data_IF_410783400053
#
_entry.id   IF_410783400053
#
_cell.length_a   1.000
_cell.length_b   1.000
_cell.length_c   1.000
_cell.angle_alpha   90.00
_cell.angle_beta   90.00
_cell.angle_gamma   90.00
#
_symmetry.space_group_name_H-M   'P 1'
#
loop_
_entity.id
_entity.type
_entity.pdbx_description
1 polymer ?
#
# COMPACT_ATOMS: atom_id res chain seq x y z
N UNK A 1 13.56 17.84 16.90
CA UNK A 1 12.52 17.44 15.88
C UNK A 1 13.03 17.00 15.02
N UNK A 2 12.71 16.10 14.00
CA UNK A 2 13.25 15.63 13.06
C UNK A 2 11.89 15.95 11.72
N UNK A 3 12.32 17.40 11.13
CA UNK A 3 11.48 17.72 10.34
C UNK A 3 10.88 16.36 9.03
N UNK A 4 9.93 16.34 8.97
CA UNK A 4 9.28 15.33 8.28
C UNK A 4 9.31 15.83 7.10
N UNK A 5 10.56 14.96 6.10
CA UNK A 5 10.53 15.73 4.52
C UNK A 5 9.91 14.96 4.07
N UNK A 6 8.53 15.79 3.40
CA UNK A 6 7.09 15.58 2.27
C UNK A 6 8.30 14.69 0.82
N UNK A 7 7.54 13.27 0.58
CA UNK A 7 7.84 12.79 -0.62
C UNK A 7 8.02 13.44 -1.74
N UNK A 8 6.86 14.91 -1.86
CA UNK A 8 7.06 16.09 -2.58
C UNK A 8 7.82 16.26 -2.96
N UNK A 9 8.55 16.81 -2.22
CA UNK A 9 10.22 17.31 -2.54
C UNK A 9 11.00 16.57 -3.94
N UNK A 10 10.66 15.43 -3.81
CA UNK A 10 11.43 14.69 -4.83
C UNK A 10 10.79 14.90 -6.41
N UNK A 11 11.58 15.72 -6.66
CA UNK A 11 10.41 16.20 -8.12
C UNK A 11 11.82 16.50 -9.44
N UNK A 12 11.49 16.56 -10.17
CA UNK A 12 12.80 17.21 -11.18
C UNK A 12 13.47 18.09 -11.19
N UNK A 13 13.88 19.08 -10.33
CA UNK A 13 14.47 19.95 -9.43
C UNK A 13 15.64 19.36 -8.90
N UNK A 14 15.28 18.57 -8.37
CA UNK A 14 15.85 18.08 -7.09
C UNK A 14 17.07 17.21 -8.00
N UNK A 15 16.26 16.26 -9.45
CA UNK A 15 17.57 15.86 -10.14
C UNK A 15 18.23 16.59 -10.71
N UNK A 16 17.96 17.93 -11.22
CA UNK A 16 18.95 18.87 -12.03
C UNK A 16 19.35 19.73 -10.78
N UNK A 17 19.38 19.98 -10.17
CA UNK A 17 20.58 19.68 -8.84
C UNK A 17 21.49 18.76 -8.82
N UNK A 18 20.79 17.67 -8.86
CA UNK A 18 22.06 16.43 -8.48
C UNK A 18 22.91 16.50 -9.72
N UNK A 19 22.62 16.56 -10.93
CA UNK A 19 23.52 16.36 -12.34
C UNK A 19 24.85 17.70 -12.16
N UNK A 20 23.74 18.75 -11.90
CA UNK A 20 24.95 19.49 -11.99
C UNK A 20 26.44 20.06 -10.84
N UNK A 21 25.91 18.93 -9.87
CA UNK A 21 26.73 19.33 -8.39
C UNK A 21 26.99 17.99 -8.12
N UNK A 22 28.09 16.88 -8.57
CA UNK A 22 28.34 15.99 -8.71
C UNK A 22 29.03 15.33 -7.41
N UNK A 23 29.26 16.39 -6.58
CA UNK A 23 29.60 16.52 -5.31
C UNK A 23 28.31 16.13 -4.50
N UNK A 24 28.06 15.50 -3.47
CA UNK A 24 26.93 15.47 -2.78
C UNK A 24 25.95 14.66 -3.42
N UNK A 25 25.98 13.91 -4.41
CA UNK A 25 25.31 12.71 -5.24
C UNK A 25 24.77 11.42 -4.04
N UNK A 26 25.88 11.06 -3.25
CA UNK A 26 25.62 10.13 -2.39
C UNK A 26 24.58 10.54 -1.37
N UNK A 27 24.88 11.48 -0.91
CA UNK A 27 24.44 12.27 -0.10
C UNK A 27 22.75 12.52 0.06
N UNK A 28 22.89 13.02 -1.72
CA UNK A 28 21.61 12.96 -2.35
C UNK A 28 20.60 11.35 -2.26
N UNK A 29 21.24 10.54 -2.25
CA UNK A 29 21.19 9.09 -2.42
C UNK A 29 20.38 8.17 -1.32
N UNK A 30 21.19 8.83 -0.33
CA UNK A 30 20.73 8.23 0.49
C UNK A 30 20.08 8.78 1.87
N UNK A 31 19.36 10.32 1.28
CA UNK A 31 18.35 10.98 1.99
C UNK A 31 16.88 10.85 1.09
N UNK A 32 16.91 10.02 0.13
CA UNK A 32 15.75 9.86 -1.14
C UNK A 32 15.67 8.60 -0.51
N UNK A 33 16.74 7.55 -0.36
CA UNK A 33 16.28 6.70 0.76
C UNK A 33 15.55 6.44 1.42
N UNK A 34 15.38 7.67 2.71
CA UNK A 34 15.49 7.28 3.73
C UNK A 34 13.61 8.13 3.49
N UNK A 35 13.80 8.96 3.09
CA UNK A 35 12.38 9.71 2.83
C UNK A 35 11.34 8.93 1.84
N UNK A 36 11.82 8.00 0.71
CA UNK A 36 10.77 6.82 0.53
C UNK A 36 10.80 5.77 1.44
N UNK A 37 11.75 5.17 1.87
CA UNK A 37 11.39 4.41 3.23
C UNK A 37 10.28 5.01 4.17
N UNK A 38 10.39 5.95 4.90
CA UNK A 38 9.69 6.54 5.72
C UNK A 38 8.58 6.51 5.53
N UNK A 39 8.09 6.99 3.98
CA UNK A 39 6.69 7.28 3.47
C UNK A 39 6.23 5.34 3.38
N UNK A 40 6.83 4.55 3.26
CA UNK A 40 6.33 2.92 3.11
C UNK A 40 6.19 2.93 4.29
N UNK A 41 7.42 3.01 5.03
CA UNK A 41 6.69 2.83 6.46
C UNK A 41 5.59 2.87 6.87
N UNK A 42 4.92 4.40 7.14
CA UNK A 42 3.72 4.73 7.16
C UNK A 42 2.67 4.17 6.42
N UNK A 43 2.93 3.82 5.39
CA UNK A 43 1.88 3.17 4.11
C UNK A 43 1.54 1.84 4.78
N UNK A 44 2.41 1.53 4.60
CA UNK A 44 2.53 -0.30 4.79
C UNK A 44 1.52 -0.51 5.89
N UNK A 45 0.93 0.01 6.93
CA UNK A 45 0.27 -0.13 7.62
C UNK A 45 -1.56 0.30 7.14
N UNK A 46 -1.57 0.19 5.71
CA UNK A 46 -2.68 0.87 5.23
C UNK A 46 -2.53 -0.76 4.32
N UNK A 47 -1.46 -0.98 3.28
CA UNK A 47 -1.88 -1.51 2.18
C UNK A 47 -0.33 -2.61 2.13
N UNK A 48 -0.22 -3.13 2.70
CA UNK A 48 1.18 -4.36 3.57
C UNK A 48 1.60 -4.70 2.35
N UNK A 49 0.83 -5.76 1.58
CA UNK A 49 1.03 -6.17 0.16
C UNK A 49 1.87 -5.26 -0.90
N UNK A 50 1.24 -4.07 -1.59
CA UNK A 50 1.81 -3.41 -2.03
C UNK A 50 2.88 -2.20 -1.59
N UNK A 51 3.32 -2.03 -0.62
CA UNK A 51 4.08 -1.42 0.18
C UNK A 51 5.50 -2.46 0.31
N UNK A 52 5.26 -3.76 0.88
CA UNK A 52 6.44 -5.12 0.85
C UNK A 52 6.87 -4.63 -0.36
N UNK A 53 6.21 -4.78 -1.70
CA UNK A 53 6.89 -5.02 -2.95
C UNK A 53 7.68 -3.64 -3.40
N UNK A 54 7.15 -2.64 -2.85
CA UNK A 54 8.14 -1.16 -3.30
C UNK A 54 9.30 -1.39 -2.52
N UNK A 55 9.14 -1.36 -0.90
CA UNK A 55 10.26 -1.89 -0.32
C UNK A 55 11.49 -2.60 -0.65
N UNK A 56 11.05 -3.64 -1.44
CA UNK A 56 11.99 -4.54 -1.90
C UNK A 56 12.14 -4.09 -3.32
N UNK A 57 11.87 -3.50 -4.11
CA UNK A 57 11.98 -2.64 -5.23
C UNK A 57 13.21 -1.54 -5.26
N UNK A 58 12.74 -0.82 -3.76
CA UNK A 58 14.05 -0.02 -3.65
C UNK A 58 15.35 -0.87 -2.96
N UNK A 59 14.84 -1.59 -1.98
CA UNK A 59 15.96 -2.34 -1.72
C UNK A 59 17.17 -2.52 -3.05
N UNK A 60 16.52 -3.27 -3.93
CA UNK A 60 17.12 -3.78 -5.00
C UNK A 60 17.78 -2.67 -6.14
N UNK A 61 17.31 -1.54 -6.21
CA UNK A 61 18.14 -0.40 -6.59
C UNK A 61 18.71 -0.06 -5.35
N UNK A 62 19.17 -0.01 -4.45
CA UNK A 62 19.93 0.26 -3.57
C UNK A 62 21.31 -0.87 -3.62
N UNK A 63 20.82 -2.01 -3.49
CA UNK A 63 22.14 -3.01 -4.10
C UNK A 63 23.21 -3.39 -5.25
N UNK A 64 21.69 -3.01 -6.06
CA UNK A 64 22.67 -3.08 -7.66
C UNK A 64 23.35 -1.81 -8.05
N UNK A 65 23.14 -0.77 -7.05
CA UNK A 65 24.00 0.52 -7.47
C UNK A 65 25.56 0.20 -6.67
N UNK A 66 25.02 -0.25 -5.71
CA UNK A 66 26.36 -1.06 -4.53
C UNK A 66 26.93 -2.11 -5.65
N UNK A 67 26.27 -2.70 -6.35
CA UNK A 67 27.09 -3.81 -7.14
C UNK A 67 28.03 -3.23 -7.87
N UNK A 68 27.44 -1.37 -8.23
CA UNK A 68 28.39 -1.03 -9.41
C UNK A 68 27.27 -1.34 -10.64
N UNK A 69 26.02 -2.16 -10.76
CA UNK A 69 25.39 -2.25 -12.11
C UNK A 69 25.07 -0.68 -12.71
N UNK A 70 24.78 0.45 -11.89
CA UNK A 70 24.84 1.68 -12.48
C UNK A 70 25.55 2.78 -11.25
N UNK A 71 25.53 3.96 -11.80
CA UNK A 71 26.01 5.09 -11.37
C UNK A 71 25.21 5.63 -10.22
N UNK A 72 25.54 6.65 -9.33
CA UNK A 72 24.43 7.33 -8.53
C UNK A 72 23.58 7.80 -8.87
N UNK A 73 23.23 8.36 -10.40
CA UNK A 73 22.64 9.24 -11.20
C UNK A 73 21.75 8.31 -11.05
N UNK A 74 22.05 7.52 -11.95
CA UNK A 74 20.85 6.01 -12.51
C UNK A 74 20.09 5.93 -11.38
N UNK A 75 20.70 5.53 -10.39
CA UNK A 75 20.20 5.24 -9.06
C UNK A 75 19.27 6.27 -8.04
N UNK A 76 19.87 7.94 -8.19
CA UNK A 76 18.55 8.80 -7.94
C UNK A 76 17.60 8.63 -9.29
N UNK A 77 17.64 8.57 -10.57
CA UNK A 77 16.66 8.90 -11.04
C UNK A 77 15.52 7.64 -10.65
N UNK A 78 15.90 6.28 -10.64
CA UNK A 78 14.96 5.24 -10.05
C UNK A 78 14.51 5.80 -8.93
N UNK A 79 14.58 6.17 -7.97
CA UNK A 79 13.97 6.52 -6.68
C UNK A 79 13.24 7.47 -6.73
N UNK A 80 13.67 8.04 -7.57
CA UNK A 80 12.26 9.37 -8.18
C UNK A 80 11.67 9.16 -8.70
N UNK A 81 11.78 8.27 -9.84
CA UNK A 81 10.66 7.41 -10.35
C UNK A 81 9.41 6.67 -9.60
N UNK A 82 10.01 5.76 -8.45
CA UNK A 82 9.37 5.22 -7.16
C UNK A 82 8.68 6.48 -6.92
N UNK A 83 9.03 7.19 -6.12
CA UNK A 83 8.94 8.57 -5.74
C UNK A 83 7.29 9.29 -6.33
N UNK A 84 7.88 9.43 -7.60
CA UNK A 84 6.52 9.55 -8.69
C UNK A 84 5.31 8.84 -8.66
N UNK A 85 5.66 7.22 -8.77
CA UNK A 85 4.53 6.20 -8.89
C UNK A 85 3.77 6.47 -7.46
N UNK A 86 4.30 6.50 -6.20
CA UNK A 86 4.02 6.53 -4.87
C UNK A 86 3.08 7.78 -5.26
N UNK A 87 3.05 9.25 -5.11
CA UNK A 87 2.62 10.62 -5.47
C UNK A 87 1.07 10.27 -7.09
N UNK A 88 2.01 9.70 -7.63
CA UNK A 88 0.66 9.16 -8.93
C UNK A 88 -1.29 8.55 -8.23
N UNK A 89 -0.49 7.44 -7.46
CA UNK A 89 -1.49 6.38 -6.87
C UNK A 89 -2.28 7.33 -5.58
N UNK A 90 -1.48 8.39 -5.09
CA UNK A 90 -2.22 9.53 -3.93
C UNK A 90 -3.21 10.11 -4.48
N UNK A 91 -2.82 10.49 -5.50
CA UNK A 91 -4.08 11.18 -6.54
C UNK A 91 -5.03 10.42 -6.96
N UNK A 92 -4.72 9.23 -7.99
CA UNK A 92 -5.69 8.19 -8.28
C UNK A 92 -6.78 8.17 -7.09
N UNK A 93 -6.07 7.14 -5.90
CA UNK A 93 -7.03 6.91 -5.27
C UNK A 93 -8.09 8.44 -4.57
N UNK A 94 -7.96 9.43 -4.09
CA UNK A 94 -8.38 10.74 -3.74
C UNK A 94 -9.66 10.83 -5.19
N UNK A 95 -9.26 10.72 -6.20
CA UNK A 95 -10.13 10.73 -7.57
C UNK A 95 -10.94 9.51 -7.70
N UNK A 96 -10.88 8.79 -6.68
CA UNK A 96 -11.66 7.03 -7.07
C UNK A 96 -12.41 7.75 -5.66
N UNK A 97 -11.76 8.22 -4.64
CA UNK A 97 -12.59 8.18 -3.43
C UNK A 97 -12.43 7.42 -2.50
N UNK A 98 -11.45 6.58 -2.33
CA UNK A 98 -10.93 5.60 -1.37
C UNK A 98 -10.35 6.31 -0.17
N UNK A 99 -10.18 5.60 0.92
CA UNK A 99 -9.30 5.60 1.75
C UNK A 99 -8.48 4.97 1.69
N UNK A 100 -7.16 4.63 2.24
CA UNK A 100 -5.89 4.03 2.20
C UNK A 100 -6.26 2.46 2.21
N UNK A 101 -7.59 2.16 3.45
CA UNK A 101 -7.88 0.74 3.90
C UNK A 101 -8.82 0.55 2.37
N UNK A 102 -9.72 0.95 1.60
CA UNK A 102 -10.45 0.38 0.84
C UNK A 102 -9.56 0.66 -0.14
N UNK A 103 -8.46 1.13 -0.50
CA UNK A 103 -7.81 0.95 -1.57
C UNK A 103 -7.45 -0.20 -1.59
N UNK A 104 -6.75 -0.60 -0.46
CA UNK A 104 -6.17 -1.89 -0.25
C UNK A 104 -7.07 -3.36 -0.52
N UNK A 105 -8.49 -3.57 -0.68
CA UNK A 105 -9.34 -3.96 -0.41
C UNK A 105 -9.65 -4.16 -1.88
N UNK A 106 -9.70 -2.85 -2.48
CA UNK A 106 -10.22 -2.70 -4.16
C UNK A 106 -8.96 -3.54 -5.08
N UNK A 107 -7.77 -3.06 -4.70
CA UNK A 107 -6.71 -3.77 -5.45
C UNK A 107 -6.34 -5.67 -5.32
N UNK A 108 -7.26 -6.13 -4.12
CA UNK A 108 -6.83 -7.55 -4.19
C UNK A 108 -8.49 -7.96 -4.87
N UNK A 109 -9.02 -6.96 -5.08
CA UNK A 109 -10.43 -7.44 -5.82
C UNK A 109 -10.51 -7.43 -7.13
N UNK A 110 -9.22 -5.83 -8.08
CA UNK A 110 -9.19 -5.77 -9.17
C UNK A 110 -8.19 -7.37 -9.56
N UNK A 111 -7.13 -7.54 -8.69
CA UNK A 111 -5.94 -8.38 -9.29
C UNK A 111 -6.87 -9.62 -9.59
N UNK A 112 -8.26 -10.17 -8.99
CA UNK A 112 -8.52 -11.11 -8.82
C UNK A 112 -9.90 -11.54 -10.12
N UNK A 113 -9.69 -10.58 -11.05
CA UNK A 113 -10.35 -10.37 -11.99
C UNK A 113 -12.10 -10.97 -11.45
N UNK A 114 -12.22 -10.48 -10.58
CA UNK A 114 -13.43 -10.14 -10.49
C UNK A 114 -14.45 -10.29 -11.56
N UNK A 115 -15.61 -10.92 -11.42
CA UNK A 115 -16.70 -10.81 -12.65
C UNK A 115 -17.55 -8.84 -12.28
N UNK A 116 -16.84 -8.06 -11.34
CA UNK A 116 -17.35 -7.17 -11.38
C UNK A 116 -16.71 -6.10 -12.37
N UNK A 117 -17.39 -5.52 -13.59
CA UNK A 117 -16.71 -4.62 -14.36
C UNK A 117 -17.43 -3.45 -13.86
N UNK A 118 -18.22 -3.33 -12.97
CA UNK A 118 -18.68 -2.27 -13.07
C UNK A 118 -17.71 -1.26 -11.64
N UNK A 119 -17.45 -0.60 -11.57
CA UNK A 119 -16.36 0.80 -10.72
C UNK A 119 -17.66 0.99 -9.20
N UNK A 120 -18.68 1.59 -9.50
CA UNK A 120 -19.75 1.38 -8.93
C UNK A 120 -19.84 0.51 -7.58
N UNK A 121 -20.03 -0.90 -8.07
CA UNK A 121 -20.63 -2.06 -7.80
C UNK A 121 -19.41 -2.24 -6.67
N UNK A 122 -18.14 -2.34 -7.48
CA UNK A 122 -17.27 -2.46 -7.14
C UNK A 122 -16.79 -1.84 -5.60
N UNK A 123 -16.78 0.03 -6.20
CA UNK A 123 -16.48 0.76 -4.53
C UNK A 123 -17.54 0.24 -3.97
N UNK A 124 -19.04 -0.01 -3.54
CA UNK A 124 -19.96 0.08 -2.97
C UNK A 124 -19.26 -1.29 -1.98
N UNK A 125 -18.54 -2.60 -2.54
CA UNK A 125 -18.36 -3.95 -2.25
C UNK A 125 -17.42 -3.81 -1.11
N UNK A 126 -16.14 -2.48 -1.86
CA UNK A 126 -15.08 -2.28 -1.00
C UNK A 126 -15.39 -1.56 0.15
N UNK A 127 -16.21 -0.76 0.50
CA UNK A 127 -17.05 0.00 1.73
C UNK A 127 -17.92 -1.23 2.67
N UNK A 128 -18.56 -1.93 1.95
CA UNK A 128 -19.01 -2.70 2.82
C UNK A 128 -17.92 -4.15 3.42
N UNK A 129 -17.32 -4.49 2.35
CA UNK A 129 -15.77 -5.00 3.36
C UNK A 129 -15.43 -4.62 4.63
N UNK A 130 -14.63 -3.67 4.27
CA UNK A 130 -14.30 -2.71 5.25
C UNK A 130 -14.94 -2.42 6.20
N UNK A 131 -16.05 -2.15 5.93
CA UNK A 131 -17.33 -1.76 6.90
C UNK A 131 -17.57 -3.34 8.09
N UNK A 132 -17.50 -4.51 7.08
CA UNK A 132 -18.39 -5.70 7.82
C UNK A 132 -16.60 -6.66 8.84
N UNK A 133 -15.39 -6.14 8.28
CA UNK A 133 -14.59 -5.88 9.03
C UNK A 133 -14.79 -5.47 10.14
N UNK A 134 -14.44 -4.29 10.20
CA UNK A 134 -14.61 -3.42 11.20
C UNK A 134 -15.42 -3.90 12.53
N UNK A 135 -16.94 -3.97 12.12
CA UNK A 135 -17.72 -4.26 13.23
C UNK A 135 -17.91 -5.75 13.62
N UNK A 136 -16.80 -6.69 12.93
CA UNK A 136 -16.35 -7.60 13.79
C UNK A 136 -15.23 -7.90 14.55
N UNK A 137 -14.58 -6.50 14.47
CA UNK A 137 -13.38 -6.48 15.09
C UNK A 137 -13.41 -6.78 16.17
N UNK A 138 -12.32 -7.10 17.65
CA UNK A 138 -12.34 -7.54 18.70
C UNK A 138 -11.05 -7.43 19.32
N UNK A 139 -10.93 -7.04 20.27
CA UNK A 139 -9.33 -7.40 21.16
C UNK A 139 -8.34 -8.31 21.15
N UNK A 140 -7.53 -8.61 20.17
CA UNK A 140 -6.92 -9.71 19.79
C UNK A 140 -7.82 -10.57 19.46
N UNK A 141 -8.53 -10.17 18.00
CA UNK A 141 -9.06 -10.80 17.13
C UNK A 141 -8.70 -12.04 16.22
N UNK A 142 -7.10 -11.50 15.91
CA UNK A 142 -6.62 -11.88 14.96
C UNK A 142 -5.88 -13.37 15.69
N UNK A 143 -5.58 -13.61 17.00
CA UNK A 143 -5.11 -14.92 17.71
C UNK A 143 -6.47 -15.91 17.92
N UNK A 144 -7.70 -15.42 17.87
CA UNK A 144 -9.08 -16.20 17.89
C UNK A 144 -9.84 -16.13 16.89
N UNK A 145 -9.67 -17.99 16.69
CA UNK A 145 -10.05 -18.45 15.56
C UNK A 145 -11.99 -18.04 15.15
N UNK A 146 -12.67 -17.92 16.24
CA UNK A 146 -13.70 -17.67 16.41
C UNK A 146 -14.17 -16.38 15.56
N UNK A 147 -13.61 -15.67 16.14
CA UNK A 147 -13.57 -13.86 15.47
C UNK A 147 -12.84 -14.04 14.01
N UNK A 148 -11.85 -14.63 14.05
CA UNK A 148 -11.49 -14.89 12.00
C UNK A 148 -12.57 -15.53 11.52
N UNK A 149 -13.06 -16.34 11.79
CA UNK A 149 -14.36 -16.86 11.36
C UNK A 149 -15.33 -15.90 11.07
N UNK A 150 -15.98 -15.26 11.84
CA UNK A 150 -16.88 -14.57 11.87
C UNK A 150 -16.44 -13.13 10.55
N UNK A 151 -15.64 -12.91 10.56
CA UNK A 151 -15.24 -11.93 9.83
C UNK A 151 -14.70 -12.36 8.04
N UNK A 152 -14.20 -13.41 8.41
CA UNK A 152 -14.82 -14.32 6.83
C UNK A 152 -15.66 -14.40 6.46
N UNK A 153 -16.77 -14.85 7.29
CA UNK A 153 -18.20 -15.23 6.80
C UNK A 153 -18.60 -13.99 6.45
N UNK A 154 -18.71 -12.93 7.47
CA UNK A 154 -19.40 -11.87 6.68
C UNK A 154 -18.77 -11.04 5.52
N UNK A 155 -17.52 -10.97 5.18
CA UNK A 155 -16.49 -11.04 3.92
C UNK A 155 -17.17 -11.47 2.91
N UNK A 156 -17.24 -12.55 3.28
CA UNK A 156 -17.75 -14.31 2.23
C UNK A 156 -19.00 -13.92 1.47
N UNK A 157 -20.11 -12.95 2.73
CA UNK A 157 -21.64 -12.67 2.19
C UNK A 157 -21.36 -11.97 1.85
N UNK A 158 -20.73 -10.38 1.45
CA UNK A 158 -20.94 -9.63 0.57
C UNK A 158 -20.18 -10.13 -0.74
N UNK A 159 -19.56 -10.83 -0.84
CA UNK A 159 -19.12 -11.09 -2.09
C UNK A 159 -19.84 -11.97 -2.89
N UNK A 160 -20.46 -12.72 -2.41
CA UNK A 160 -21.41 -14.14 -3.03
C UNK A 160 -22.73 -13.23 -3.22
N UNK A 161 -23.45 -11.82 -2.51
CA UNK A 161 -23.98 -11.17 -2.31
C UNK A 161 -24.03 -10.30 -3.77
N UNK A 162 -22.95 -9.79 -4.01
CA UNK A 162 -22.61 -8.92 -5.58
C UNK A 162 -22.01 -9.84 -6.30
N UNK A 163 -22.37 -11.11 -6.87
CA UNK A 163 -22.02 -12.16 -7.18
C UNK A 163 -20.32 -12.91 -7.48
N UNK A 164 -19.90 -12.47 -6.66
CA UNK A 164 -18.25 -12.90 -6.94
C UNK A 164 -18.30 -14.73 -6.63
N UNK A 165 -18.33 -15.47 -7.12
CA UNK A 165 -18.20 -16.71 -6.57
C UNK A 165 -16.94 -17.37 -7.46
N UNK A 166 -16.25 -17.00 -8.01
CA UNK A 166 -14.82 -17.45 -8.93
C UNK A 166 -14.04 -16.88 -7.82
N UNK A 167 -12.71 -17.91 -7.16
CA UNK A 167 -11.43 -17.42 -6.69
C UNK A 167 -11.87 -17.12 -5.34
N UNK A 168 -13.09 -17.54 -5.12
CA UNK A 168 -13.39 -16.85 -3.70
C UNK A 168 -12.93 -17.28 -2.41
N UNK A 169 -11.75 -18.31 -2.43
CA UNK A 169 -11.34 -18.73 -0.93
C UNK A 169 -9.77 -17.80 -1.38
N UNK A 170 -9.69 -17.78 -2.42
CA UNK A 170 -8.15 -17.00 -2.83
C UNK A 170 -8.66 -15.48 -2.41
N UNK A 171 -9.60 -14.87 -2.70
CA UNK A 171 -9.92 -13.34 -2.33
C UNK A 171 -9.97 -13.08 -0.94
N UNK A 172 -10.74 -14.54 -0.15
CA UNK A 172 -11.36 -14.43 1.26
C UNK A 172 -9.55 -14.45 2.18
N UNK A 173 -8.60 -15.59 1.34
CA UNK A 173 -7.24 -15.56 2.27
C UNK A 173 -6.98 -14.14 1.84
N UNK A 174 -6.75 -13.52 0.43
CA UNK A 174 -5.76 -12.12 0.45
C UNK A 174 -6.51 -11.02 1.32
N UNK A 175 -8.11 -11.03 1.51
CA UNK A 175 -8.65 -9.91 1.85
C UNK A 175 -8.19 -9.81 4.14
N UNK A 176 -8.09 -11.58 4.49
CA UNK A 176 -8.15 -11.91 5.44
C UNK A 176 -6.39 -11.04 6.31
N UNK A 177 -5.66 -11.68 5.09
CA UNK A 177 -3.89 -11.35 5.38
C UNK A 177 -4.08 -9.67 5.20
N UNK A 178 -4.49 -9.31 4.40
CA UNK A 178 -4.28 -7.18 4.33
C UNK A 178 -5.80 -6.67 5.75
N UNK A 179 -6.51 -7.49 6.49
CA UNK A 179 -7.16 -7.22 6.98
C UNK A 179 -6.29 -7.63 8.88
N UNK A 180 -5.92 -8.52 9.07
CA UNK A 180 -4.92 -8.67 9.98
C UNK A 180 -3.57 -7.99 9.56
N UNK A 181 -3.08 -7.63 8.84
CA UNK A 181 -1.83 -6.73 8.77
C UNK A 181 -2.13 -4.91 9.22
N UNK A 182 -3.60 -4.98 8.97
CA UNK A 182 -3.96 -3.51 9.19
C UNK A 182 -4.48 -3.06 10.25
N UNK A 183 -5.18 -4.60 10.86
CA UNK A 183 -5.99 -4.51 12.14
C UNK A 183 -5.54 -5.27 13.68
N UNK A 184 -4.44 -5.55 13.29
CA UNK A 184 -4.01 -6.54 14.24
C UNK A 184 -3.82 -5.79 15.50
N UNK A 185 -3.21 -4.52 15.88
CA UNK A 185 -2.95 -3.25 16.88
C UNK A 185 -4.43 -2.82 17.15
N UNK A 186 -5.21 -3.41 16.59
CA UNK A 186 -6.87 -2.32 16.60
C UNK A 186 -7.43 -2.49 18.03
N UNK A 187 -7.69 -1.16 18.72
CA UNK A 187 -7.79 -1.07 20.22
C UNK A 187 -8.99 -0.80 20.45
N UNK A 188 -10.04 -0.72 19.03
CA UNK A 188 -10.86 0.01 19.66
C UNK A 188 -11.31 1.17 19.46
N UNK A 189 -11.79 2.14 18.44
CA UNK A 189 -11.98 3.57 18.32
C UNK A 189 -13.61 3.11 19.21
N UNK A 190 -12.81 3.42 20.47
CA UNK A 190 -14.71 4.09 21.34
C UNK A 190 -15.44 4.89 20.65
N UNK A 191 -16.72 4.49 20.14
CA UNK A 191 -17.45 5.45 19.74
C UNK A 191 -18.15 6.54 20.75
#
# INVERSE_FOLDING_TARGET
GIKKFDISIINDDFLVNAKEKKSGTELKLELIRQIINNEIKVRANANLIKYRKLKESVERIINDYHNHFFDSLVALQKLRDVAGEMQEEDERRKQLGFTNEEEAFYEILAKHKTALSDFEIMKELVKEITTNIKRNLQIDWYKKPDAKAQIMLAVKRSLMKKGVNQELQDILNDIMEQAEARYREWWGEVA
#
